data_IF_687234183079
#
_entry.id   IF_687234183079
#
_cell.length_a   1.000
_cell.length_b   1.000
_cell.length_c   1.000
_cell.angle_alpha   90.00
_cell.angle_beta   90.00
_cell.angle_gamma   90.00
#
_symmetry.space_group_name_H-M   'P 1'
#
loop_
_entity.id
_entity.type
_entity.pdbx_description
1 polymer ?
#
# COMPACT_ATOMS: atom_id res chain seq x y z
N UNK A 1 -15.56 -14.72 11.91
CA UNK A 1 -14.51 -14.15 11.22
C UNK A 1 -15.47 -13.08 10.79
N UNK A 2 -15.20 -11.45 10.56
CA UNK A 2 -16.14 -10.77 9.96
C UNK A 2 -15.39 -10.69 8.20
N UNK A 3 -16.43 -10.42 7.60
CA UNK A 3 -16.52 -10.55 5.82
C UNK A 3 -15.74 -8.99 5.42
N UNK A 4 -15.57 -8.16 6.06
CA UNK A 4 -15.66 -6.68 6.15
C UNK A 4 -14.34 -6.25 6.94
N UNK A 5 -14.03 -5.07 6.61
CA UNK A 5 -12.80 -4.59 6.74
C UNK A 5 -13.01 -2.70 7.34
N UNK A 6 -12.24 -2.15 7.81
CA UNK A 6 -12.49 -0.82 8.28
C UNK A 6 -11.43 -0.01 7.31
N UNK A 7 -10.68 -0.77 6.66
CA UNK A 7 -9.44 -0.44 5.50
C UNK A 7 -9.69 -1.10 4.58
N UNK A 8 -9.53 -0.74 3.34
CA UNK A 8 -9.63 -1.52 1.85
C UNK A 8 -8.54 -2.22 1.22
N UNK A 9 -8.54 -3.15 0.40
CA UNK A 9 -7.48 -4.02 0.01
C UNK A 9 -6.27 -2.56 -0.24
N UNK A 10 -6.35 -1.72 -1.15
CA UNK A 10 -5.46 -0.31 -1.10
C UNK A 10 -4.56 0.22 0.06
N UNK A 11 -5.24 -0.05 1.09
CA UNK A 11 -5.02 0.28 2.47
C UNK A 11 -4.12 -0.36 3.08
N UNK A 12 -4.62 -1.71 2.78
CA UNK A 12 -4.13 -2.93 3.38
C UNK A 12 -2.57 -3.23 2.42
N UNK A 13 -2.29 -3.00 1.39
CA UNK A 13 -1.05 -3.13 0.53
C UNK A 13 -0.12 -2.18 0.57
N UNK A 14 -0.68 -1.05 1.02
CA UNK A 14 -0.20 0.41 1.06
C UNK A 14 0.94 -0.55 2.44
N UNK A 15 -0.29 -0.54 3.47
CA UNK A 15 0.43 -0.80 4.92
C UNK A 15 1.52 -2.17 5.13
N UNK A 16 1.41 -3.22 4.08
CA UNK A 16 1.96 -4.22 3.69
C UNK A 16 3.67 -3.39 3.40
N UNK A 17 3.37 -2.51 2.09
CA UNK A 17 4.62 -2.25 1.48
C UNK A 17 5.35 -1.40 2.35
N UNK A 18 4.75 -0.61 3.47
CA UNK A 18 5.66 0.05 4.23
C UNK A 18 5.76 -1.06 5.30
N UNK A 19 5.53 -1.66 5.61
CA UNK A 19 6.16 -2.98 6.77
C UNK A 19 7.61 -3.72 5.87
N UNK A 20 7.40 -3.88 4.49
CA UNK A 20 8.22 -4.72 3.78
C UNK A 20 8.26 -4.35 2.36
N UNK A 21 9.23 -3.38 2.43
CA UNK A 21 9.63 -2.46 1.00
C UNK A 21 9.99 -3.06 0.16
N UNK A 22 10.92 -4.46 0.78
CA UNK A 22 11.86 -5.13 -0.42
C UNK A 22 11.02 -6.40 -0.93
N UNK A 23 10.11 -7.03 -0.34
CA UNK A 23 8.97 -7.81 -0.57
C UNK A 23 8.26 -7.80 -1.94
N UNK A 24 8.21 -9.32 -2.78
CA UNK A 24 7.74 -8.83 -3.82
C UNK A 24 5.82 -9.01 -4.00
N UNK A 25 5.75 -8.54 -5.37
CA UNK A 25 4.26 -8.47 -5.61
C UNK A 25 3.71 -10.12 -4.50
N UNK A 26 3.76 -10.82 -4.92
CA UNK A 26 3.25 -11.89 -4.93
C UNK A 26 3.25 -12.43 -2.84
N UNK A 27 4.52 -11.83 -2.60
CA UNK A 27 4.40 -11.69 -0.81
C UNK A 27 3.57 -11.11 -0.43
N UNK A 28 3.42 -9.56 -0.42
CA UNK A 28 2.61 -9.12 -0.27
C UNK A 28 1.36 -9.35 -0.86
N UNK A 29 0.88 -9.86 -1.80
CA UNK A 29 -0.38 -10.23 -1.64
C UNK A 29 -1.06 -11.33 -1.01
N UNK A 30 -0.34 -12.66 -0.41
CA UNK A 30 0.12 -13.28 0.48
C UNK A 30 -0.46 -13.16 2.04
N UNK A 31 0.58 -11.97 2.57
CA UNK A 31 0.24 -11.24 3.68
C UNK A 31 -1.38 -10.40 3.54
N UNK A 32 -2.02 -9.94 2.60
CA UNK A 32 -3.22 -9.45 2.68
C UNK A 32 -4.61 -10.36 2.69
N UNK A 33 -4.26 -11.18 1.88
CA UNK A 33 -4.86 -12.67 1.23
C UNK A 33 -5.46 -12.11 -0.10
N UNK A 34 -5.09 -11.74 -1.05
CA UNK A 34 -5.53 -11.69 -2.05
C UNK A 34 -4.68 -12.48 -3.25
N UNK A 35 -5.17 -12.09 -4.70
CA UNK A 35 -4.41 -12.71 -5.71
C UNK A 35 -3.10 -11.98 -5.65
N UNK A 36 -2.07 -12.49 -6.71
CA UNK A 36 -0.89 -11.98 -6.97
C UNK A 36 -1.52 -10.94 -8.19
N UNK A 37 -2.26 -11.42 -8.88
CA UNK A 37 -2.72 -10.09 -10.05
C UNK A 37 -3.73 -8.87 -9.38
N UNK A 38 -4.28 -9.27 -8.44
CA UNK A 38 -4.65 -8.25 -7.90
C UNK A 38 -3.99 -7.27 -7.10
N UNK A 39 -3.05 -7.74 -6.85
CA UNK A 39 -1.40 -7.27 -6.34
C UNK A 39 -1.29 -5.96 -7.07
N UNK A 40 -0.57 -6.89 -8.26
CA UNK A 40 -0.41 -5.58 -9.27
C UNK A 40 -1.08 -4.36 -9.52
N UNK A 41 -2.66 -5.01 -9.65
CA UNK A 41 -3.24 -4.02 -10.07
C UNK A 41 -3.55 -2.70 -9.12
N UNK A 42 -3.32 -3.32 -7.71
CA UNK A 42 -3.83 -2.14 -6.69
C UNK A 42 -2.18 -1.06 -6.47
N UNK A 43 -0.78 -2.20 -6.57
CA UNK A 43 -0.09 -1.29 -6.73
C UNK A 43 0.41 -0.56 -8.00
N UNK A 44 -0.48 -0.66 -9.01
CA UNK A 44 -0.53 0.47 -9.91
C UNK A 44 -0.87 1.72 -9.54
N UNK A 45 -2.20 1.49 -9.20
CA UNK A 45 -3.30 2.38 -8.73
C UNK A 45 -2.54 3.45 -7.89
N UNK A 46 -1.84 2.50 -7.14
CA UNK A 46 -0.86 3.28 -5.87
C UNK A 46 0.51 3.78 -6.68
N UNK A 47 1.12 3.88 -7.47
CA UNK A 47 1.59 4.12 -8.48
C UNK A 47 1.37 5.60 -8.86
N UNK A 48 -0.13 5.18 -9.72
CA UNK A 48 -0.90 6.23 -10.63
C UNK A 48 -0.85 7.64 -9.49
N UNK A 49 -1.40 7.11 -8.23
CA UNK A 49 -2.27 8.34 -7.74
C UNK A 49 -0.72 8.91 -6.64
N UNK A 50 0.72 8.50 -6.97
CA UNK A 50 1.68 8.96 -5.71
C UNK A 50 1.86 8.50 -4.50
N UNK A 51 1.19 7.24 -4.32
CA UNK A 51 1.27 7.15 -3.10
C UNK A 51 2.76 5.77 -3.00
N UNK A 52 3.19 5.65 -3.73
CA UNK A 52 4.37 4.61 -4.01
C UNK A 52 5.21 5.27 -5.37
N UNK A 53 6.52 4.94 -4.99
CA UNK A 53 7.44 4.54 -6.00
C UNK A 53 8.05 3.42 -6.32
N UNK A 54 8.39 2.57 -7.33
CA UNK A 54 8.91 1.65 -7.33
C UNK A 54 10.45 1.44 -8.24
N UNK A 55 11.04 1.11 -7.28
CA UNK A 55 12.43 0.81 -7.94
C UNK A 55 12.99 -0.39 -8.27
N UNK A 56 13.58 -0.51 -8.68
CA UNK A 56 14.50 -1.90 -9.63
C UNK A 56 15.84 -2.16 -9.00
N UNK A 57 16.46 -2.49 -7.96
CA UNK A 57 17.45 -3.25 -7.53
C UNK A 57 17.82 -4.45 -7.92
N UNK A 58 18.60 -5.08 -8.97
CA UNK A 58 18.62 -6.12 -10.06
C UNK A 58 17.61 -6.92 -10.45
N UNK A 59 17.34 -7.91 -9.70
CA UNK A 59 16.03 -8.85 -9.99
C UNK A 59 14.79 -8.69 -9.06
N UNK A 60 15.06 -7.08 -7.85
CA UNK A 60 14.26 -7.21 -6.85
C UNK A 60 13.54 -5.62 -7.01
N UNK A 61 12.29 -5.23 -6.94
CA UNK A 61 11.33 -4.25 -6.74
C UNK A 61 11.44 -3.67 -5.50
N UNK A 62 11.84 -2.51 -5.20
CA UNK A 62 11.79 -2.22 -3.58
C UNK A 62 10.31 -0.71 -4.16
N UNK A 63 10.30 -0.52 -3.01
CA UNK A 63 9.35 0.98 -3.27
C UNK A 63 9.49 1.19 -1.75
N UNK A 64 9.10 2.66 -2.63
CA UNK A 64 9.31 3.92 -1.54
C UNK A 64 7.40 4.50 -1.24
N UNK A 65 7.39 4.42 -0.04
CA UNK A 65 6.17 5.57 0.10
C UNK A 65 6.30 6.76 0.55
N UNK A 66 5.07 7.44 -0.09
CA UNK A 66 5.23 9.20 -0.02
C UNK A 66 4.02 9.33 1.14
N UNK A 67 4.55 8.98 2.32
CA UNK A 67 3.45 9.59 3.47
C UNK A 67 3.16 10.72 3.59
N UNK A 68 3.01 11.78 3.02
CA UNK A 68 2.59 13.24 2.67
C UNK A 68 1.62 13.45 1.60
N UNK A 69 0.95 12.26 1.01
CA UNK A 69 0.51 12.40 0.24
C UNK A 69 -1.12 12.25 0.83
N UNK A 70 -2.31 12.98 0.44
CA UNK A 70 -3.52 12.75 1.04
C UNK A 70 -4.21 11.64 0.62
N UNK A 71 -5.10 11.43 1.72
CA UNK A 71 -5.82 9.55 1.54
C UNK A 71 -7.14 9.68 0.30
N UNK A 72 -7.68 11.13 -0.01
CA UNK A 72 -8.67 11.37 -0.48
C UNK A 72 -9.44 13.05 -0.20
N UNK A 73 -10.16 13.34 -0.71
CA UNK A 73 -10.76 14.29 -0.92
C UNK A 73 -12.09 14.22 0.27
N UNK A 74 -12.65 13.66 1.08
CA UNK A 74 -13.34 12.98 1.84
C UNK A 74 -13.52 14.24 2.98
N UNK A 75 -12.57 13.54 3.50
CA UNK A 75 -11.92 14.58 4.93
C UNK A 75 -10.85 15.36 4.35
N UNK A 76 -10.88 16.07 3.32
CA UNK A 76 -9.80 17.02 3.26
C UNK A 76 -8.69 16.88 3.12
N UNK A 77 -7.62 17.68 3.11
CA UNK A 77 -5.81 17.53 2.86
C UNK A 77 -4.93 17.13 4.17
N UNK A 78 -6.15 16.92 4.94
CA UNK A 78 -5.42 16.89 6.27
C UNK A 78 -5.08 15.79 6.64
N UNK A 79 -5.86 13.86 6.09
CA UNK A 79 -5.64 12.68 6.34
C UNK A 79 -4.82 12.47 5.03
N UNK A 80 -3.69 11.74 5.47
CA UNK A 80 -2.43 11.85 4.68
C UNK A 80 -2.32 10.52 4.87
N UNK A 81 -1.54 9.63 4.30
CA UNK A 81 -0.54 8.19 3.91
C UNK A 81 -0.16 8.04 5.53
N UNK A 82 0.60 8.77 6.20
CA UNK A 82 1.15 8.87 7.36
C UNK A 82 0.94 8.34 8.35
N UNK A 83 -0.85 8.95 8.20
CA UNK A 83 -1.64 8.95 9.64
C UNK A 83 -2.25 7.96 9.32
N UNK A 84 -2.79 7.13 8.33
CA UNK A 84 -3.19 5.68 8.19
C UNK A 84 -2.36 4.39 8.46
N UNK A 85 -1.01 4.78 8.35
CA UNK A 85 0.30 3.72 8.54
C UNK A 85 0.20 3.84 10.00
N UNK A 86 0.49 5.14 10.85
CA UNK A 86 0.73 5.30 12.00
C UNK A 86 -0.30 4.47 12.81
N UNK A 87 -1.46 4.58 12.49
CA UNK A 87 -3.16 4.33 12.89
C UNK A 87 -2.97 2.52 12.84
N UNK A 88 -2.02 1.95 12.27
CA UNK A 88 -1.87 0.68 11.53
C UNK A 88 -0.74 0.47 12.49
N UNK A 89 0.08 0.77 13.38
CA UNK A 89 1.41 0.78 13.93
C UNK A 89 2.71 0.46 13.10
N UNK A 90 2.67 1.40 11.91
CA UNK A 90 4.20 1.47 11.22
C UNK A 90 4.67 2.48 10.76
#
# INVERSE_FOLDING_TARGET
MRKWSFVTNHGLILAAIAGNPDSTARAIGDMVGITERATHKIITDLEDEGYITKSKSGRRNAYSIHADVPLGETFGEKARAKELLSMLGL
#
